data_IF_014261098965
#
_entry.id   IF_014261098965
#
_cell.length_a   1.000
_cell.length_b   1.000
_cell.length_c   1.000
_cell.angle_alpha   90.00
_cell.angle_beta   90.00
_cell.angle_gamma   90.00
#
_symmetry.space_group_name_H-M   'P 1'
#
loop_
_entity.id
_entity.type
_entity.pdbx_description
1 polymer ?
#
# COMPACT_ATOMS: atom_id res chain seq x y z
N UNK A 1 20.86 -30.36 -18.34
CA UNK A 1 21.45 -29.13 -18.44
C UNK A 1 22.17 -28.57 -16.40
N UNK A 2 23.13 -28.42 -16.53
CA UNK A 2 23.60 -27.85 -15.29
C UNK A 2 23.36 -26.15 -14.98
N UNK A 3 22.87 -25.62 -14.24
CA UNK A 3 22.71 -24.50 -13.78
C UNK A 3 23.89 -23.75 -13.80
N UNK A 4 25.13 -23.98 -13.70
CA UNK A 4 25.98 -23.72 -13.44
C UNK A 4 26.77 -23.37 -15.14
N UNK A 5 26.64 -24.39 -15.91
CA UNK A 5 26.80 -23.81 -17.20
C UNK A 5 25.75 -23.18 -18.25
N UNK A 6 25.07 -22.79 -17.79
CA UNK A 6 24.02 -21.51 -18.01
C UNK A 6 24.57 -20.21 -17.50
N UNK A 7 24.29 -20.47 -16.49
CA UNK A 7 25.20 -19.33 -15.55
C UNK A 7 26.38 -18.80 -16.64
N UNK A 8 27.35 -19.68 -16.89
CA UNK A 8 28.61 -19.57 -17.43
C UNK A 8 28.36 -18.42 -19.11
N UNK A 9 27.93 -19.30 -20.01
CA UNK A 9 27.34 -18.61 -20.78
C UNK A 9 26.64 -17.44 -20.80
N UNK A 10 26.07 -17.01 -19.96
CA UNK A 10 25.36 -15.82 -19.89
C UNK A 10 26.48 -14.83 -19.03
N UNK A 11 27.07 -15.54 -18.80
CA UNK A 11 28.57 -14.53 -17.94
C UNK A 11 27.53 -13.82 -16.62
N UNK A 12 26.73 -14.69 -15.86
CA UNK A 12 25.75 -14.16 -14.72
C UNK A 12 26.48 -15.05 -13.75
N UNK A 13 26.63 -14.65 -12.30
CA UNK A 13 26.66 -15.91 -11.11
C UNK A 13 25.17 -16.16 -11.02
N UNK A 14 25.81 -17.82 -10.80
CA UNK A 14 24.43 -18.97 -10.74
C UNK A 14 23.67 -18.42 -9.69
N UNK A 15 24.13 -17.97 -8.55
CA UNK A 15 23.17 -17.18 -7.23
C UNK A 15 21.86 -16.00 -8.21
N UNK A 16 22.46 -15.14 -8.78
CA UNK A 16 21.84 -14.26 -9.92
C UNK A 16 20.27 -15.10 -10.61
N UNK A 17 20.99 -15.99 -10.98
CA UNK A 17 20.48 -16.82 -12.34
C UNK A 17 19.17 -17.75 -11.36
N UNK A 18 19.53 -18.17 -10.23
CA UNK A 18 18.57 -18.98 -9.28
C UNK A 18 17.61 -18.05 -8.40
N UNK A 19 17.90 -16.52 -8.48
CA UNK A 19 17.13 -15.56 -8.09
C UNK A 19 15.66 -15.14 -8.88
N UNK A 20 16.46 -15.32 -10.10
CA UNK A 20 15.26 -15.01 -11.34
C UNK A 20 14.71 -16.05 -11.75
N UNK A 21 15.00 -17.02 -11.51
CA UNK A 21 14.05 -18.71 -11.48
C UNK A 21 13.32 -18.68 -10.52
N UNK A 22 13.79 -18.66 -9.46
CA UNK A 22 12.70 -17.94 -8.30
C UNK A 22 11.36 -17.27 -8.36
N UNK A 23 12.05 -16.09 -8.66
CA UNK A 23 11.07 -15.06 -8.97
C UNK A 23 10.44 -15.52 -10.18
N UNK A 24 10.80 -16.07 -11.13
CA UNK A 24 9.64 -16.35 -12.32
C UNK A 24 8.73 -17.40 -11.75
N UNK A 25 8.93 -18.82 -10.85
CA UNK A 25 8.31 -19.12 -10.45
C UNK A 25 7.15 -19.04 -9.84
N UNK A 26 6.93 -17.94 -8.89
CA UNK A 26 6.68 -16.82 -8.17
C UNK A 26 5.26 -15.90 -8.67
N UNK A 27 6.11 -15.65 -10.14
CA UNK A 27 5.26 -14.84 -10.83
C UNK A 27 4.20 -15.71 -11.91
N UNK A 28 4.36 -17.29 -12.32
CA UNK A 28 4.20 -18.13 -12.81
C UNK A 28 2.64 -18.84 -11.79
N UNK A 29 3.19 -18.56 -10.53
CA UNK A 29 2.21 -19.59 -9.21
C UNK A 29 2.37 -20.15 -9.22
N UNK A 30 4.01 -21.03 -9.48
CA UNK A 30 4.27 -22.12 -9.43
C UNK A 30 4.78 -22.45 -7.77
N UNK A 31 4.86 -21.29 -7.45
CA UNK A 31 5.75 -21.11 -6.14
C UNK A 31 4.30 -20.13 -4.82
N UNK A 32 3.88 -20.10 -3.76
CA UNK A 32 3.86 -19.42 -3.35
C UNK A 32 4.79 -18.26 -2.78
N UNK A 33 4.51 -16.29 -2.95
CA UNK A 33 5.00 -15.32 -2.74
C UNK A 33 4.40 -14.56 -3.59
N UNK A 34 4.61 -13.03 -2.87
CA UNK A 34 4.15 -11.77 -3.45
C UNK A 34 4.64 -11.44 -4.72
N UNK A 35 3.87 -11.77 -5.70
CA UNK A 35 3.38 -11.32 -7.11
C UNK A 35 3.92 -9.75 -7.31
N UNK A 36 4.48 -9.03 -8.24
CA UNK A 36 4.33 -7.74 -8.13
C UNK A 36 2.80 -7.52 -8.83
N UNK A 37 2.30 -7.87 -8.78
CA UNK A 37 0.33 -6.99 -9.00
C UNK A 37 -0.05 -6.90 -7.66
N UNK A 38 -0.02 -8.41 -6.85
CA UNK A 38 -0.17 -7.74 -5.14
C UNK A 38 0.40 -7.13 -4.51
N UNK A 39 1.71 -6.90 -5.23
CA UNK A 39 2.52 -5.46 -4.54
C UNK A 39 1.58 -4.18 -4.75
N UNK A 40 1.14 -3.99 -5.91
CA UNK A 40 1.18 -2.86 -6.62
C UNK A 40 -0.54 -2.48 -6.14
N UNK A 41 -1.60 -3.76 -6.05
CA UNK A 41 -2.77 -3.48 -5.12
C UNK A 41 -3.06 -3.30 -3.97
N UNK A 42 -1.91 -3.92 -3.24
CA UNK A 42 -1.68 -3.01 -1.97
C UNK A 42 -1.21 -1.90 -1.73
N UNK A 43 -0.74 -1.45 -2.61
CA UNK A 43 0.05 0.33 -2.42
C UNK A 43 -1.29 0.84 -2.55
N UNK A 44 -2.10 0.42 -3.73
CA UNK A 44 -3.22 1.55 -4.44
C UNK A 44 -4.48 1.24 -3.26
N UNK A 45 -4.50 0.33 -2.68
CA UNK A 45 -5.34 0.11 -1.49
C UNK A 45 -4.83 1.28 -0.67
N UNK A 46 -3.46 0.88 0.38
CA UNK A 46 -3.17 1.98 0.79
C UNK A 46 -3.33 3.16 0.48
N UNK A 47 -3.53 3.72 -0.78
CA UNK A 47 -3.64 5.12 -0.89
C UNK A 47 -4.39 5.43 -1.08
N UNK A 48 -5.47 4.93 -1.34
CA UNK A 48 -7.07 5.01 -1.08
C UNK A 48 -7.80 4.96 0.37
N UNK A 49 -7.16 4.36 1.09
CA UNK A 49 -7.73 4.35 2.65
C UNK A 49 -6.65 5.55 3.12
N UNK A 50 -5.89 5.91 3.23
CA UNK A 50 -4.88 7.22 3.71
C UNK A 50 -6.01 8.49 2.96
N UNK A 51 -6.21 8.78 1.94
CA UNK A 51 -7.33 9.43 1.11
C UNK A 51 -8.86 9.57 1.95
N UNK A 52 -8.77 8.38 2.08
CA UNK A 52 -10.39 8.64 2.98
C UNK A 52 -9.87 8.71 4.08
N UNK A 53 -9.31 8.41 4.80
CA UNK A 53 -9.17 8.97 5.76
C UNK A 53 -9.17 10.39 6.44
N UNK A 54 -7.93 11.25 5.33
CA UNK A 54 -7.97 12.66 5.10
C UNK A 54 -9.26 12.87 5.37
N UNK A 55 -10.21 12.96 3.96
CA UNK A 55 -11.53 12.92 3.79
C UNK A 55 -12.68 12.77 4.85
N UNK A 56 -12.44 12.09 5.70
CA UNK A 56 -12.89 11.92 6.94
C UNK A 56 -13.03 12.72 8.26
N UNK A 57 -11.23 13.43 8.13
CA UNK A 57 -10.99 14.04 9.26
C UNK A 57 -11.51 14.97 8.70
N UNK A 58 -11.57 15.56 8.00
CA UNK A 58 -12.32 16.83 7.43
C UNK A 58 -13.41 17.01 7.32
N UNK A 59 -14.53 16.31 7.28
CA UNK A 59 -15.92 15.87 7.66
C UNK A 59 -15.90 16.17 8.99
N UNK A 60 -15.15 15.47 9.96
CA UNK A 60 -15.67 15.66 10.93
C UNK A 60 -15.39 17.10 11.66
N UNK A 61 -14.08 17.80 11.14
CA UNK A 61 -13.79 18.77 11.72
C UNK A 61 -14.69 19.75 11.65
N UNK A 62 -15.64 19.79 10.17
CA UNK A 62 -16.89 20.51 9.73
C UNK A 62 -17.86 20.30 9.84
N UNK A 63 -18.42 19.01 10.69
CA UNK A 63 -19.08 18.88 11.40
C UNK A 63 -19.49 19.38 13.12
N UNK A 64 -18.32 19.29 13.25
CA UNK A 64 -17.71 19.85 15.13
C UNK A 64 -17.66 21.02 15.13
N UNK A 65 -17.07 21.76 14.04
CA UNK A 65 -17.41 23.22 13.74
C UNK A 65 -18.85 23.62 13.46
N UNK A 66 -19.65 23.27 12.83
CA UNK A 66 -21.02 23.74 12.31
C UNK A 66 -21.45 23.29 13.88
N UNK A 67 -21.62 22.12 14.32
CA UNK A 67 -22.36 21.84 15.11
C UNK A 67 -22.10 22.93 16.72
N UNK A 68 -21.03 23.70 17.06
CA UNK A 68 -20.59 24.86 17.72
C UNK A 68 -20.89 25.78 17.16
N UNK A 69 -21.25 26.31 15.78
CA UNK A 69 -22.04 27.15 15.47
C UNK A 69 -23.29 27.50 15.66
N UNK A 70 -24.22 26.81 16.13
CA UNK A 70 -24.97 26.46 15.60
C UNK A 70 -25.98 26.27 17.47
N UNK A 71 -24.71 26.28 18.42
CA UNK A 71 -25.13 26.58 19.52
C UNK A 71 -25.40 28.09 19.67
N UNK A 72 -26.86 28.60 20.62
CA UNK A 72 -27.66 29.50 20.93
C UNK A 72 -26.71 29.91 22.11
N UNK A 73 -25.96 31.38 21.63
CA UNK A 73 -25.11 32.02 22.14
C UNK A 73 -25.35 31.84 23.95
N UNK A 74 -25.00 31.15 24.91
CA UNK A 74 -25.30 31.06 26.12
C UNK A 74 -25.09 32.84 26.56
N UNK A 75 -26.50 33.04 26.66
CA UNK A 75 -26.97 34.29 27.36
C UNK A 75 -25.88 34.34 28.95
N UNK A 76 -25.01 35.92 29.19
CA UNK A 76 -24.49 36.21 29.93
C UNK A 76 -25.52 36.47 30.52
N UNK A 77 -25.68 35.88 31.84
CA UNK A 77 -26.95 36.12 32.65
C UNK A 77 -25.85 36.85 33.69
N UNK A 78 -25.49 38.14 33.31
CA UNK A 78 -25.16 39.63 34.48
C UNK A 78 -25.63 39.50 35.36
N UNK A 79 -26.08 38.71 36.60
CA UNK A 79 -26.81 38.91 37.77
C UNK A 79 -25.63 39.23 39.09
#
# INVERSE_FOLDING_TARGET
MRLEQVAADFSVHVMTLSKWMRRADIDDGVKPGATPQENAELRDVRRRIRLLEQENEVLRRTAAYLSQAHLPGKGSTRS
#
